data_IF_914038811835
#
_entry.id   IF_914038811835
#
_cell.length_a   1.000
_cell.length_b   1.000
_cell.length_c   1.000
_cell.angle_alpha   90.00
_cell.angle_beta   90.00
_cell.angle_gamma   90.00
#
_symmetry.space_group_name_H-M   'P 1'
#
loop_
_entity.id
_entity.type
_entity.pdbx_description
1 polymer ?
#
# COMPACT_ATOMS: atom_id res chain seq x y z
N UNK A 1 -32.58 -1.20 10.45
CA UNK A 1 -31.67 -0.61 9.54
C UNK A 1 -30.48 0.07 9.96
N UNK A 2 -29.38 -1.23 9.77
CA UNK A 2 -27.90 -1.17 10.24
C UNK A 2 -27.01 0.27 9.70
N UNK A 3 -26.55 1.19 9.41
CA UNK A 3 -26.06 1.65 8.54
C UNK A 3 -24.81 1.46 8.63
N UNK A 4 -24.00 0.66 7.73
CA UNK A 4 -22.43 0.23 7.60
C UNK A 4 -22.16 1.66 7.36
N UNK A 5 -20.94 2.00 8.46
CA UNK A 5 -20.22 3.30 8.43
C UNK A 5 -18.56 2.71 7.50
N UNK A 6 -18.89 2.31 6.45
CA UNK A 6 -17.09 1.87 6.20
C UNK A 6 -16.51 2.91 6.01
N UNK A 7 -15.72 3.63 7.07
CA UNK A 7 -14.30 4.74 6.94
C UNK A 7 -13.09 3.70 6.96
N UNK A 8 -13.33 3.46 5.56
CA UNK A 8 -11.64 2.96 4.52
C UNK A 8 -10.68 4.04 4.92
N UNK A 9 -10.05 3.95 5.67
CA UNK A 9 -8.63 4.64 5.37
C UNK A 9 -8.03 4.27 4.42
N UNK A 10 -7.52 5.35 3.46
CA UNK A 10 -7.05 5.01 2.36
C UNK A 10 -5.57 4.60 2.17
N UNK A 11 -5.91 2.71 2.66
CA UNK A 11 -4.69 1.57 2.79
C UNK A 11 -3.91 1.56 2.05
N UNK A 12 -4.22 1.27 0.51
CA UNK A 12 -3.91 1.00 -0.54
C UNK A 12 -4.20 1.71 -2.15
N UNK A 13 -2.99 1.87 -2.79
CA UNK A 13 -3.18 1.91 -3.85
C UNK A 13 -3.31 0.55 -4.39
N UNK A 14 -4.02 0.59 -5.36
CA UNK A 14 -4.90 -0.68 -5.72
C UNK A 14 -3.56 -1.93 -6.68
N UNK A 15 -2.69 -2.30 -6.10
CA UNK A 15 -2.01 -3.54 -6.67
C UNK A 15 -3.01 -3.68 -8.00
N UNK A 16 -2.37 -3.15 -8.95
CA UNK A 16 -3.33 -3.53 -10.73
C UNK A 16 -2.79 -4.94 -10.35
N UNK A 17 -3.84 -5.71 -10.56
CA UNK A 17 -3.89 -7.32 -10.87
C UNK A 17 -3.47 -7.13 -12.68
N UNK A 18 -2.56 -7.84 -12.78
CA UNK A 18 -1.93 -8.25 -14.25
C UNK A 18 -2.35 -9.44 -14.65
N UNK A 19 -3.56 -9.27 -15.53
CA UNK A 19 -4.14 -10.48 -16.10
C UNK A 19 -2.51 -11.80 -17.01
N UNK A 20 -3.19 -12.51 -16.33
CA UNK A 20 -2.14 -13.71 -17.05
C UNK A 20 -2.47 -13.58 -18.57
N UNK A 21 -1.66 -13.71 -19.36
CA UNK A 21 -1.28 -13.65 -20.66
C UNK A 21 -0.83 -15.47 -20.87
N UNK A 22 -1.78 -16.27 -21.10
CA UNK A 22 -1.78 -17.24 -21.51
C UNK A 22 -1.09 -17.08 -22.78
N UNK A 23 -0.02 -17.72 -22.60
CA UNK A 23 0.81 -17.74 -23.99
C UNK A 23 0.55 -19.61 -24.09
N UNK A 24 -0.64 -19.14 -25.55
CA UNK A 24 -0.41 -20.87 -25.89
C UNK A 24 1.14 -21.19 -26.47
N UNK A 25 2.21 -21.74 -26.60
CA UNK A 25 2.92 -22.74 -27.36
C UNK A 25 2.08 -23.68 -27.72
N UNK A 26 2.57 -24.25 -29.02
CA UNK A 26 2.19 -25.38 -29.83
C UNK A 26 3.22 -26.44 -29.30
N UNK A 27 2.49 -28.07 -29.10
CA UNK A 27 3.27 -28.71 -28.84
C UNK A 27 3.76 -29.23 -30.21
N UNK A 28 5.25 -29.65 -30.17
CA UNK A 28 5.87 -30.45 -31.05
C UNK A 28 6.01 -32.01 -30.65
N UNK A 29 5.75 -33.01 -30.91
CA UNK A 29 5.34 -34.34 -30.54
C UNK A 29 6.63 -34.87 -30.76
N UNK A 30 7.37 -35.13 -29.87
CA UNK A 30 9.07 -36.59 -30.65
C UNK A 30 8.72 -37.58 -29.53
N UNK A 31 8.02 -38.49 -30.66
CA UNK A 31 8.64 -40.13 -30.59
C UNK A 31 9.23 -40.31 -29.89
N UNK A 32 9.76 -41.03 -28.89
CA UNK A 32 11.51 -42.16 -28.75
C UNK A 32 10.87 -43.09 -28.53
N UNK A 33 11.24 -44.19 -29.22
CA UNK A 33 11.48 -45.53 -28.80
C UNK A 33 11.66 -46.29 -27.98
N UNK A 34 11.17 -47.00 -27.21
CA UNK A 34 11.67 -47.94 -26.04
C UNK A 34 12.26 -49.01 -26.61
N UNK A 35 13.68 -49.29 -26.19
CA UNK A 35 14.43 -50.47 -26.11
C UNK A 35 14.63 -50.97 -24.67
N UNK A 36 13.67 -51.99 -24.33
CA UNK A 36 14.12 -52.95 -22.84
C UNK A 36 14.99 -53.86 -23.25
N UNK A 37 16.41 -53.43 -22.25
CA UNK A 37 17.38 -54.75 -21.89
C UNK A 37 17.18 -55.29 -20.49
N UNK A 38 16.46 -56.35 -20.26
CA UNK A 38 16.46 -57.20 -18.87
C UNK A 38 18.08 -57.39 -18.32
N UNK A 39 18.92 -57.29 -16.97
CA UNK A 39 19.52 -58.25 -16.72
C UNK A 39 19.57 -58.17 -15.31
N UNK A 40 18.76 -59.68 -14.65
CA UNK A 40 18.82 -60.08 -13.38
C UNK A 40 19.87 -60.19 -12.86
N UNK A 41 20.61 -60.47 -11.36
CA UNK A 41 21.10 -60.76 -10.62
C UNK A 41 21.65 -59.80 -9.18
N UNK A 42 21.25 -60.52 -8.11
CA UNK A 42 21.95 -60.89 -6.93
C UNK A 42 21.55 -59.65 -5.49
N UNK A 43 21.03 -60.70 -4.56
CA UNK A 43 20.68 -60.55 -3.61
C UNK A 43 21.91 -60.07 -2.65
N UNK A 44 21.80 -59.24 -1.83
CA UNK A 44 22.78 -59.49 -0.48
C UNK A 44 22.05 -58.14 0.53
N UNK A 45 20.99 -58.61 1.67
CA UNK A 45 20.70 -58.39 2.55
C UNK A 45 21.81 -57.72 3.65
N UNK A 46 22.14 -56.43 4.17
CA UNK A 46 23.16 -55.89 5.26
C UNK A 46 22.10 -54.85 5.31
N UNK A 47 21.52 -55.64 6.38
CA UNK A 47 20.49 -54.37 7.62
C UNK A 47 21.78 -53.72 8.23
N UNK A 48 21.81 -52.25 7.89
CA UNK A 48 22.47 -51.48 8.73
C UNK A 48 20.89 -50.00 9.07
N UNK A 49 20.92 -50.11 10.47
CA UNK A 49 20.25 -49.02 11.63
C UNK A 49 20.74 -47.97 11.09
N UNK A 50 19.17 -46.90 10.85
CA UNK A 50 19.30 -45.46 10.36
C UNK A 50 19.56 -44.71 11.79
N UNK A 51 20.95 -44.39 11.93
CA UNK A 51 21.54 -43.53 12.83
C UNK A 51 20.60 -42.05 12.51
N UNK A 52 20.12 -41.81 13.54
CA UNK A 52 18.60 -40.50 13.34
C UNK A 52 20.00 -39.61 13.51
N UNK A 53 19.99 -38.79 12.22
CA UNK A 53 20.83 -37.51 12.22
C UNK A 53 19.71 -36.13 11.66
N UNK A 54 20.47 -35.92 13.12
CA UNK A 54 19.59 -34.69 13.40
C UNK A 54 20.13 -33.52 12.44
N UNK A 55 18.71 -33.29 11.72
CA UNK A 55 18.87 -32.53 10.76
C UNK A 55 19.69 -30.99 11.25
N UNK A 56 20.34 -30.41 11.47
CA UNK A 56 21.25 -29.66 11.23
C UNK A 56 20.58 -28.37 10.16
N UNK A 57 19.53 -27.45 10.86
CA UNK A 57 18.57 -26.40 10.06
C UNK A 57 20.28 -25.75 9.18
N UNK A 58 20.11 -25.71 8.11
CA UNK A 58 20.85 -24.81 7.67
C UNK A 58 20.28 -23.59 7.25
N UNK A 59 20.69 -22.52 7.96
CA UNK A 59 20.23 -21.48 7.58
C UNK A 59 20.75 -20.36 6.57
N UNK A 60 21.57 -20.97 5.80
CA UNK A 60 22.64 -20.41 4.82
C UNK A 60 22.70 -19.84 3.74
N UNK A 61 20.82 -20.61 3.16
CA UNK A 61 20.69 -20.48 1.63
C UNK A 61 19.51 -19.52 1.15
N UNK A 62 19.70 -18.26 0.98
CA UNK A 62 18.43 -17.93 0.67
C UNK A 62 17.76 -18.16 -0.63
N UNK A 63 16.38 -19.21 -0.77
CA UNK A 63 16.20 -19.21 -1.65
C UNK A 63 16.35 -18.36 -3.15
N UNK A 64 16.33 -18.45 -4.31
CA UNK A 64 16.75 -17.71 -5.33
C UNK A 64 15.33 -17.26 -5.50
N UNK A 65 14.67 -18.00 -5.88
CA UNK A 65 12.91 -18.06 -5.94
C UNK A 65 12.05 -16.66 -5.08
N UNK A 66 12.63 -17.39 -4.05
CA UNK A 66 11.93 -16.24 -3.04
C UNK A 66 13.02 -14.96 -3.31
N UNK A 67 14.05 -14.70 -3.46
CA UNK A 67 15.06 -13.52 -3.63
C UNK A 67 14.32 -13.12 -5.09
N UNK A 68 13.95 -13.56 -5.99
CA UNK A 68 13.17 -13.02 -7.03
C UNK A 68 11.19 -12.27 -6.67
N UNK A 69 10.63 -13.34 -5.71
CA UNK A 69 9.62 -12.66 -5.90
C UNK A 69 9.72 -11.44 -5.01
N UNK A 70 10.79 -11.32 -4.10
CA UNK A 70 10.87 -10.32 -2.84
C UNK A 70 10.91 -8.79 -3.90
N UNK A 71 11.89 -9.26 -4.97
CA UNK A 71 12.56 -8.17 -5.72
C UNK A 71 11.40 -7.74 -6.75
N UNK A 72 10.75 -9.01 -6.84
CA UNK A 72 9.54 -8.03 -7.82
C UNK A 72 8.64 -7.71 -7.20
N UNK A 73 8.27 -7.99 -5.72
CA UNK A 73 7.34 -7.25 -4.91
C UNK A 73 7.99 -5.64 -4.53
N UNK A 74 9.50 -5.51 -4.24
CA UNK A 74 9.76 -4.50 -4.28
C UNK A 74 10.15 -3.10 -5.69
N UNK A 75 10.04 -3.84 -6.60
CA UNK A 75 9.68 -3.02 -7.63
C UNK A 75 8.40 -2.58 -8.22
N UNK A 76 7.10 -3.41 -7.74
CA UNK A 76 5.98 -3.35 -8.08
C UNK A 76 5.44 -1.99 -7.34
N UNK A 77 6.21 -1.74 -5.47
CA UNK A 77 5.72 -1.04 -4.85
C UNK A 77 6.59 0.24 -4.87
N UNK A 78 7.86 0.44 -5.59
CA UNK A 78 8.59 1.63 -6.02
C UNK A 78 7.35 2.44 -7.50
N UNK A 79 6.96 1.35 -8.07
CA UNK A 79 6.72 1.60 -9.68
C UNK A 79 5.48 2.42 -9.19
N UNK A 80 4.58 1.92 -7.71
CA UNK A 80 3.45 2.38 -7.90
C UNK A 80 3.42 3.98 -6.82
N UNK A 81 4.75 3.96 -6.01
CA UNK A 81 5.00 5.25 -5.78
C UNK A 81 5.55 6.33 -6.75
N UNK A 82 6.15 6.08 -7.87
CA UNK A 82 6.45 6.78 -9.23
C UNK A 82 5.67 7.13 -10.16
N UNK A 83 4.29 6.79 -10.22
CA UNK A 83 2.77 6.30 -11.24
C UNK A 83 2.62 7.84 -11.00
N UNK A 84 1.91 8.48 -12.24
CA UNK A 84 0.85 9.77 -12.16
C UNK A 84 -0.01 9.32 -10.56
N UNK A 85 -0.53 10.75 -10.35
CA UNK A 85 -1.07 10.67 -9.07
C UNK A 85 -0.57 9.87 -7.91
N UNK A 86 0.49 9.42 -7.87
CA UNK A 86 1.39 8.46 -6.86
C UNK A 86 1.24 9.62 -5.78
N UNK A 87 2.15 9.15 -4.44
CA UNK A 87 2.75 9.67 -3.80
C UNK A 87 3.71 10.59 -3.77
N UNK A 88 4.68 10.54 -4.61
CA UNK A 88 5.90 11.58 -4.74
C UNK A 88 5.18 12.96 -5.62
N UNK A 89 4.08 12.55 -6.06
CA UNK A 89 2.97 13.85 -6.77
C UNK A 89 2.23 14.88 -6.39
N UNK A 90 1.61 14.41 -4.73
CA UNK A 90 1.03 15.01 -3.90
C UNK A 90 1.79 16.29 -3.78
N UNK A 91 0.80 17.34 -3.91
CA UNK A 91 1.19 19.06 -4.00
C UNK A 91 0.22 19.59 -3.38
N UNK A 92 -1.03 18.82 -2.67
CA UNK A 92 -1.60 19.83 -1.74
C UNK A 92 -2.96 19.22 -1.25
N UNK A 93 -3.48 18.97 0.22
CA UNK A 93 -4.80 18.36 0.94
C UNK A 93 -5.33 19.37 1.16
N UNK A 94 -6.35 19.89 0.37
CA UNK A 94 -7.12 21.09 1.85
C UNK A 94 -8.90 20.89 1.66
N UNK A 95 -9.13 20.84 2.94
CA UNK A 95 -10.50 20.83 3.37
C UNK A 95 -11.29 21.98 2.95
N UNK A 96 -12.34 21.45 2.22
CA UNK A 96 -13.61 22.24 1.50
C UNK A 96 -14.29 22.79 2.70
N UNK A 97 -14.76 24.03 2.47
CA UNK A 97 -15.91 24.57 2.83
C UNK A 97 -17.25 23.94 2.28
N UNK A 98 -18.55 24.07 3.15
CA UNK A 98 -20.28 23.88 2.30
C UNK A 98 -19.98 25.05 1.34
N UNK A 99 -20.84 24.68 0.26
CA UNK A 99 -21.05 25.76 -0.77
C UNK A 99 -19.69 26.04 -1.64
N UNK A 100 -19.48 26.77 -2.04
CA UNK A 100 -18.73 27.25 -3.40
C UNK A 100 -17.60 27.38 -2.61
N UNK A 101 -16.21 26.84 -3.20
CA UNK A 101 -14.76 26.38 -3.09
C UNK A 101 -14.19 26.98 -4.44
N UNK A 102 -13.40 28.02 -4.52
CA UNK A 102 -12.68 28.87 -5.34
C UNK A 102 -11.82 28.39 -5.41
N UNK A 103 -10.83 27.85 -6.38
CA UNK A 103 -9.64 27.23 -6.44
C UNK A 103 -8.23 27.79 -8.10
N UNK A 104 -7.45 27.59 -7.50
CA UNK A 104 -6.07 27.97 -8.36
C UNK A 104 -4.78 28.59 -7.44
N UNK A 105 -3.95 29.31 -8.33
CA UNK A 105 -2.97 29.81 -8.14
C UNK A 105 -2.85 31.49 -7.80
N UNK A 106 -4.03 31.73 -7.92
CA UNK A 106 -4.06 33.17 -7.71
C UNK A 106 -4.47 33.87 -6.05
N UNK A 107 -4.16 34.52 -5.26
CA UNK A 107 -4.21 34.89 -3.57
C UNK A 107 -5.53 34.92 -3.65
N UNK A 108 -6.62 35.62 -4.40
CA UNK A 108 -7.56 35.64 -4.31
C UNK A 108 -8.56 34.24 -3.95
N UNK A 109 -8.24 33.16 -4.17
CA UNK A 109 -8.96 31.73 -4.20
C UNK A 109 -9.01 31.33 -2.59
N UNK A 110 -9.91 30.89 -2.65
CA UNK A 110 -10.70 29.77 -1.02
C UNK A 110 -9.60 28.73 -1.16
N UNK A 111 -8.74 28.36 -2.67
CA UNK A 111 -7.56 27.05 -2.18
C UNK A 111 -7.01 27.90 -3.21
N UNK A 112 -5.91 28.02 -2.71
CA UNK A 112 -4.54 28.84 -3.25
C UNK A 112 -4.05 27.72 -3.59
N UNK A 113 -3.42 27.27 -5.05
CA UNK A 113 -2.22 25.96 -5.28
C UNK A 113 -1.06 26.51 -4.52
N UNK A 114 0.08 26.04 -4.65
CA UNK A 114 1.51 26.62 -4.56
C UNK A 114 1.61 26.78 -5.79
N UNK A 115 2.34 28.12 -5.51
CA UNK A 115 3.13 28.86 -6.29
C UNK A 115 4.21 28.49 -7.62
N UNK A 116 4.73 26.71 -6.94
CA UNK A 116 5.22 26.23 -8.34
C UNK A 116 4.47 25.42 -9.69
N UNK A 117 3.20 25.71 -9.25
CA UNK A 117 2.47 25.66 -10.18
C UNK A 117 1.33 27.21 -11.01
N UNK A 118 2.09 28.04 -10.79
CA UNK A 118 1.81 29.38 -11.90
C UNK A 118 1.93 28.47 -12.97
N UNK A 119 1.35 29.30 -13.90
CA UNK A 119 1.30 28.52 -15.45
C UNK A 119 0.73 27.48 -15.97
N UNK A 120 0.25 27.03 -14.91
CA UNK A 120 -0.83 25.35 -15.36
C UNK A 120 -2.22 25.85 -16.25
N UNK A 121 -2.22 27.33 -15.55
CA UNK A 121 -3.65 28.29 -16.00
C UNK A 121 -3.80 28.91 -15.84
N UNK A 122 -4.79 29.85 -15.96
CA UNK A 122 -5.51 31.22 -15.52
C UNK A 122 -5.36 30.93 -13.81
N UNK A 123 -4.96 32.18 -13.06
CA UNK A 123 -5.09 32.58 -11.60
C UNK A 123 -6.26 31.96 -11.39
N UNK A 124 -7.37 31.93 -11.20
CA UNK A 124 -8.42 31.13 -11.04
C UNK A 124 -8.91 29.92 -11.99
N UNK A 125 -8.77 28.27 -11.56
CA UNK A 125 -8.86 27.67 -12.10
C UNK A 125 -10.32 26.92 -12.75
N UNK A 126 -11.11 27.45 -11.43
CA UNK A 126 -12.17 26.66 -11.32
C UNK A 126 -13.21 27.30 -9.85
N UNK A 127 -14.17 26.49 -9.75
CA UNK A 127 -15.06 26.95 -8.79
C UNK A 127 -15.33 25.11 -8.14
N UNK A 128 -15.21 24.75 -6.77
CA UNK A 128 -15.68 23.02 -6.30
C UNK A 128 -16.65 23.58 -5.15
N UNK A 129 -18.08 23.56 -5.68
CA UNK A 129 -19.26 23.03 -4.66
C UNK A 129 -19.22 22.18 -3.54
N UNK A 130 -19.44 22.06 -2.90
CA UNK A 130 -19.63 20.82 -1.90
C UNK A 130 -21.15 21.11 -1.21
N UNK A 131 -21.95 20.34 -1.20
CA UNK A 131 -23.03 20.25 -0.87
C UNK A 131 -23.09 18.68 -0.11
N UNK A 132 -22.93 18.80 1.44
CA UNK A 132 -23.29 18.25 2.17
C UNK A 132 -24.31 17.35 2.47
N UNK A 133 -25.29 17.87 2.69
CA UNK A 133 -26.71 17.89 2.93
C UNK A 133 -27.04 16.31 1.41
N UNK A 134 -27.05 17.05 0.71
CA UNK A 134 -27.23 15.77 -0.64
C UNK A 134 -25.94 15.20 -0.89
N UNK A 135 -24.59 15.02 -0.46
CA UNK A 135 -23.17 14.20 -0.30
C UNK A 135 -22.77 14.55 -1.85
N UNK A 136 -22.97 15.46 -2.70
CA UNK A 136 -22.84 16.17 -4.02
C UNK A 136 -21.58 16.88 -4.18
N UNK A 137 -20.39 16.96 -4.77
CA UNK A 137 -19.33 17.41 -5.49
C UNK A 137 -19.32 17.87 -6.61
N UNK A 138 -20.01 19.05 -7.10
CA UNK A 138 -19.15 19.70 -8.54
C UNK A 138 -18.65 20.82 -8.78
N UNK A 139 -17.69 20.36 -9.88
CA UNK A 139 -16.45 21.23 -10.50
C UNK A 139 -16.98 21.87 -11.43
N UNK A 140 -16.72 23.60 -11.43
CA UNK A 140 -17.22 23.94 -12.65
C UNK A 140 -15.56 24.68 -12.85
N UNK A 141 -15.25 24.19 -14.22
CA UNK A 141 -14.10 24.88 -14.91
C UNK A 141 -14.22 26.36 -14.83
N UNK A 142 -13.17 27.05 -15.35
CA UNK A 142 -12.84 28.18 -15.92
C UNK A 142 -12.78 28.26 -17.31
N UNK A 143 -13.64 28.76 -18.03
CA UNK A 143 -13.89 28.60 -19.32
C UNK A 143 -12.42 28.95 -20.23
N UNK A 144 -11.22 29.34 -19.55
CA UNK A 144 -10.32 29.35 -20.15
C UNK A 144 -8.89 27.87 -20.32
N UNK A 145 -9.80 26.90 -19.60
CA UNK A 145 -9.16 25.49 -19.22
C UNK A 145 -9.49 24.44 -19.37
N UNK A 146 -9.27 23.39 -20.21
CA UNK A 146 -9.02 22.42 -20.67
C UNK A 146 -8.86 21.09 -19.68
N UNK A 147 -9.99 20.94 -18.84
CA UNK A 147 -10.08 19.99 -17.85
C UNK A 147 -10.53 18.56 -18.98
N UNK A 148 -9.87 17.19 -18.15
CA UNK A 148 -9.99 16.17 -18.51
C UNK A 148 -10.49 15.61 -17.47
N UNK A 149 -11.09 14.25 -17.75
CA UNK A 149 -11.37 13.32 -16.79
C UNK A 149 -11.23 12.02 -17.67
N UNK A 150 -10.75 10.54 -17.42
CA UNK A 150 -10.29 9.55 -17.81
C UNK A 150 -9.65 9.73 -19.31
N UNK A 151 -9.14 10.81 -19.59
CA UNK A 151 -8.72 11.01 -20.45
C UNK A 151 -9.02 11.74 -22.06
N UNK A 152 -10.28 11.80 -21.06
CA UNK A 152 -11.12 13.02 -22.34
C UNK A 152 -11.68 14.80 -21.71
N UNK A 153 -11.85 15.16 -22.57
CA UNK A 153 -12.14 16.82 -22.50
C UNK A 153 -13.10 16.90 -22.35
N UNK A 154 -13.52 17.95 -21.19
CA UNK A 154 -14.76 18.36 -20.90
C UNK A 154 -14.97 19.50 -20.58
N UNK A 155 -16.35 19.96 -20.61
CA UNK A 155 -16.91 21.54 -20.62
C UNK A 155 -17.81 21.77 -19.65
N UNK A 156 -17.48 22.81 -19.14
CA UNK A 156 -19.31 23.13 -18.25
C UNK A 156 -18.83 22.45 -16.88
N UNK A 157 -20.40 21.64 -16.18
CA UNK A 157 -20.13 21.75 -14.84
C UNK A 157 -20.24 20.15 -15.53
N UNK A 158 -19.45 19.39 -13.88
CA UNK A 158 -19.02 17.66 -13.72
C UNK A 158 -19.19 17.86 -12.45
N UNK A 159 -20.02 16.41 -12.20
CA UNK A 159 -20.10 15.71 -10.92
C UNK A 159 -18.97 15.23 -10.45
N UNK A 160 -18.55 15.42 -9.31
CA UNK A 160 -17.02 14.18 -8.95
C UNK A 160 -17.92 13.48 -7.70
N UNK A 161 -17.25 12.54 -7.91
CA UNK A 161 -17.61 11.01 -6.77
C UNK A 161 -16.24 11.13 -5.75
N UNK A 162 -16.50 11.51 -4.56
CA UNK A 162 -15.58 11.83 -2.99
C UNK A 162 -16.20 10.52 -2.10
N UNK A 163 -15.86 9.48 -3.66
CA UNK A 163 -15.65 7.96 -2.87
C UNK A 163 -14.12 7.91 -2.45
N UNK A 164 -14.07 7.12 -1.37
CA UNK A 164 -12.15 7.02 -1.19
C UNK A 164 -12.09 5.44 -2.01
N UNK A 165 -12.98 4.68 -2.12
CA UNK A 165 -12.83 3.65 -2.92
C UNK A 165 -12.41 3.67 -4.81
N UNK A 166 -12.89 4.76 -4.77
CA UNK A 166 -13.24 4.89 -6.37
C UNK A 166 -13.01 6.39 -6.70
N UNK A 167 -11.59 6.63 -6.82
CA UNK A 167 -11.06 7.97 -7.17
C UNK A 167 -11.38 8.28 -8.54
N UNK A 168 -12.50 9.98 -8.52
CA UNK A 168 -12.70 10.69 -9.64
C UNK A 168 -11.86 11.38 -10.03
N UNK A 169 -11.01 11.10 -10.68
CA UNK A 169 -9.07 12.09 -10.97
C UNK A 169 -10.04 13.25 -12.17
N UNK A 170 -9.80 14.24 -12.09
CA UNK A 170 -9.64 15.58 -13.43
C UNK A 170 -8.32 15.49 -13.39
N UNK A 171 -8.31 16.36 -14.51
CA UNK A 171 -6.79 16.49 -15.20
C UNK A 171 -6.87 17.99 -15.89
N UNK A 172 -5.68 19.23 -15.29
CA UNK A 172 -5.12 20.16 -16.45
C UNK A 172 -3.97 19.96 -16.41
N UNK A 173 -3.27 19.54 -17.63
CA UNK A 173 -2.13 19.64 -17.89
C UNK A 173 -0.72 19.10 -16.89
N UNK A 174 -0.07 19.90 -16.15
CA UNK A 174 0.69 18.49 -15.42
C UNK A 174 -0.31 18.31 -13.75
N UNK A 175 -1.13 18.70 -13.50
CA UNK A 175 -1.83 18.23 -12.20
C UNK A 175 -2.83 17.78 -12.33
N UNK A 176 -3.38 17.08 -11.60
CA UNK A 176 -4.36 16.26 -11.21
C UNK A 176 -5.19 16.15 -9.94
N UNK A 177 -6.16 16.85 -9.42
CA UNK A 177 -6.45 16.21 -8.30
C UNK A 177 -8.57 15.67 -8.47
N UNK A 178 -8.71 14.96 -6.89
CA UNK A 178 -9.65 14.36 -7.01
C UNK A 178 -10.25 14.69 -5.58
N UNK A 179 -11.56 14.55 -4.99
CA UNK A 179 -12.15 14.74 -3.73
C UNK A 179 -12.53 13.61 -2.91
N UNK A 180 -11.89 13.23 -2.01
CA UNK A 180 -12.54 12.25 -0.96
C UNK A 180 -13.42 13.24 0.08
N UNK A 181 -14.35 12.22 0.73
CA UNK A 181 -15.01 12.42 1.51
C UNK A 181 -14.44 11.23 3.40
N UNK A 182 -14.42 12.00 4.56
CA UNK A 182 -13.79 11.50 5.21
C UNK A 182 -14.68 11.89 6.43
N UNK A 183 -15.09 11.27 7.01
CA UNK A 183 -15.29 11.97 9.07
C UNK A 183 -16.44 12.85 8.84
N UNK A 184 -17.68 13.10 7.53
CA UNK A 184 -18.20 14.33 6.91
C UNK A 184 -17.23 15.55 6.66
N UNK A 185 -15.94 15.44 6.20
CA UNK A 185 -15.79 16.29 5.38
C UNK A 185 -15.00 16.13 4.02
N UNK A 186 -15.30 17.15 3.21
CA UNK A 186 -14.79 16.98 2.00
C UNK A 186 -13.21 17.48 1.53
N UNK A 187 -12.55 16.72 0.64
CA UNK A 187 -10.91 16.93 1.06
C UNK A 187 -10.53 16.75 -0.51
N UNK A 188 -10.07 18.15 -0.92
CA UNK A 188 -9.84 18.17 -2.22
C UNK A 188 -7.79 17.73 -2.08
N UNK A 189 -7.77 16.73 -2.84
CA UNK A 189 -6.20 16.00 -3.19
C UNK A 189 -5.81 16.48 -4.28
N UNK A 190 -4.53 17.55 -4.36
CA UNK A 190 -3.70 17.86 -5.97
C UNK A 190 -2.51 17.16 -5.62
N UNK A 191 -2.63 16.96 -6.90
CA UNK A 191 -1.17 16.45 -7.22
C UNK A 191 -0.54 17.44 -8.67
N UNK A 192 0.54 16.88 -8.50
CA UNK A 192 1.95 17.24 -9.57
C UNK A 192 2.47 16.43 -10.29
N UNK A 193 2.01 16.22 -11.68
CA UNK A 193 2.91 15.02 -11.77
C UNK A 193 3.97 15.22 -12.65
N UNK A 194 4.63 16.36 -12.28
CA UNK A 194 5.93 16.71 -12.69
C UNK A 194 6.56 17.44 -11.66
N UNK A 195 5.97 17.23 -10.57
CA UNK A 195 6.94 17.51 -9.38
C UNK A 195 8.43 16.77 -9.39
N UNK A 196 9.15 18.13 -8.63
CA UNK A 196 10.58 17.93 -8.42
C UNK A 196 10.65 16.58 -7.27
N UNK A 197 9.71 16.86 -6.68
CA UNK A 197 9.83 15.48 -5.77
C UNK A 197 10.07 13.93 -6.26
N UNK A 198 9.07 13.91 -6.90
CA UNK A 198 9.16 12.90 -8.28
C UNK A 198 10.29 12.41 -8.91
N UNK A 199 10.65 13.83 -9.58
CA UNK A 199 12.09 13.50 -10.54
C UNK A 199 13.29 13.77 -10.05
N UNK A 200 13.08 14.18 -8.62
CA UNK A 200 14.57 13.89 -7.95
C UNK A 200 14.78 12.90 -7.15
N UNK A 201 13.56 11.82 -7.05
CA UNK A 201 13.33 10.57 -6.09
C UNK A 201 14.70 9.12 -6.60
N UNK A 202 15.46 9.06 -5.35
CA UNK A 202 16.46 7.99 -5.98
C UNK A 202 16.41 6.69 -5.51
N UNK A 203 15.27 6.33 -5.34
CA UNK A 203 14.36 4.84 -5.09
C UNK A 203 14.34 4.72 -3.55
N UNK A 204 13.98 3.93 -3.18
CA UNK A 204 13.72 2.95 -2.08
C UNK A 204 15.06 2.42 -1.35
N UNK A 205 15.02 2.65 0.35
CA UNK A 205 16.40 1.58 0.92
C UNK A 205 15.72 0.88 1.57
N UNK A 206 16.79 -0.34 0.92
CA UNK A 206 15.86 -1.75 1.79
C UNK A 206 17.11 -2.44 2.44
N UNK A 207 16.66 -2.52 3.98
CA UNK A 207 17.79 -4.26 4.37
C UNK A 207 17.97 -5.13 3.65
N UNK A 208 19.62 -5.68 3.68
CA UNK A 208 19.65 -7.46 2.77
C UNK A 208 18.29 -7.68 3.51
N UNK A 209 18.36 -8.62 2.35
CA UNK A 209 17.08 -9.94 2.62
C UNK A 209 17.65 -10.79 3.55
N UNK A 210 16.80 -11.16 4.77
CA UNK A 210 17.31 -12.21 5.85
C UNK A 210 16.27 -13.27 6.10
N UNK A 211 16.28 -14.83 6.18
CA UNK A 211 15.39 -15.28 6.47
C UNK A 211 15.28 -15.32 8.13
N UNK A 212 16.11 -14.82 8.90
CA UNK A 212 15.74 -14.16 10.32
C UNK A 212 14.76 -13.54 10.60
N UNK A 213 14.23 -12.81 9.37
CA UNK A 213 12.88 -12.10 9.64
C UNK A 213 11.66 -12.73 9.13
N UNK A 214 11.88 -13.73 8.70
CA UNK A 214 10.58 -14.13 7.87
C UNK A 214 10.01 -15.52 8.72
N UNK A 215 9.27 -14.97 9.65
CA UNK A 215 8.45 -16.09 10.69
C UNK A 215 7.73 -16.97 10.27
N UNK A 216 7.50 -17.87 10.95
CA UNK A 216 5.88 -18.32 11.21
C UNK A 216 4.92 -18.08 12.12
N UNK A 217 3.74 -17.57 11.50
CA UNK A 217 2.71 -17.24 12.11
C UNK A 217 1.58 -17.78 12.05
N UNK A 218 0.26 -17.46 12.61
CA UNK A 218 -0.85 -17.96 12.58
C UNK A 218 -2.14 -16.65 12.61
N UNK A 219 -2.79 -16.77 11.84
CA UNK A 219 -4.00 -16.23 11.91
C UNK A 219 -4.80 -16.19 12.96
N UNK A 220 -5.80 -15.47 13.85
CA UNK A 220 -6.66 -15.72 15.22
C UNK A 220 -7.29 -14.45 14.74
N UNK A 221 -8.66 -14.87 14.06
CA UNK A 221 -9.62 -13.80 14.06
C UNK A 221 -10.20 -13.39 14.96
N UNK A 222 -11.20 -12.08 15.19
CA UNK A 222 -11.70 -11.24 16.37
C UNK A 222 -13.51 -11.74 15.41
N UNK A 223 -14.19 -11.74 16.49
CA UNK A 223 -15.25 -11.98 16.15
C UNK A 223 -16.03 -10.32 15.34
N UNK A 224 -16.53 -10.93 14.13
CA UNK A 224 -17.26 -10.04 13.19
C UNK A 224 -17.95 -9.09 13.67
N UNK A 225 -17.58 -7.82 13.06
CA UNK A 225 -17.82 -6.03 13.49
C UNK A 225 -16.91 -5.64 14.42
N UNK A 226 -15.86 -6.35 15.24
CA UNK A 226 -14.77 -5.99 15.91
C UNK A 226 -14.15 -4.85 14.88
N UNK A 227 -14.10 -3.86 15.57
CA UNK A 227 -13.44 -2.72 15.44
C UNK A 227 -11.67 -1.70 16.62
N UNK A 228 -10.83 -1.27 16.03
CA UNK A 228 -9.90 -1.28 16.58
C UNK A 228 -9.62 0.66 16.49
N UNK A 229 -9.17 1.38 18.15
CA UNK A 229 -8.85 2.87 17.65
C UNK A 229 -7.77 2.85 16.99
N UNK A 230 -7.56 4.30 16.36
CA UNK A 230 -6.83 3.89 15.18
C UNK A 230 -5.97 5.83 14.88
N UNK A 231 -5.10 6.11 15.88
CA UNK A 231 -4.65 7.48 15.36
C UNK A 231 -4.03 7.75 14.26
N UNK A 232 -4.51 8.54 13.80
CA UNK A 232 -3.04 9.20 12.41
C UNK A 232 -2.37 9.95 12.75
N UNK A 233 -1.12 10.74 12.40
CA UNK A 233 -0.23 11.48 12.37
C UNK A 233 -0.77 13.04 12.21
N UNK A 234 -1.88 13.08 12.32
CA UNK A 234 -2.72 14.72 12.89
C UNK A 234 -3.40 14.28 13.91
N UNK A 235 -3.35 13.16 15.12
CA UNK A 235 -3.93 13.51 16.23
C UNK A 235 -5.69 13.08 15.98
N UNK A 236 -6.14 12.75 15.10
CA UNK A 236 -7.68 12.24 14.60
C UNK A 236 -7.46 10.54 14.66
N UNK A 237 -8.59 10.32 15.51
CA UNK A 237 -9.03 9.15 15.79
C UNK A 237 -10.20 8.16 15.30
N UNK A 238 -10.09 7.11 14.57
CA UNK A 238 -10.87 6.31 14.06
C UNK A 238 -11.18 4.97 14.26
N UNK A 239 -12.50 4.42 14.52
CA UNK A 239 -12.50 3.00 15.00
C UNK A 239 -12.20 2.39 13.17
N UNK A 240 -11.49 1.89 13.53
CA UNK A 240 -11.20 0.44 12.05
C UNK A 240 -11.48 -1.03 12.08
N UNK A 241 -12.40 -1.11 10.82
CA UNK A 241 -12.37 -2.56 11.11
C UNK A 241 -11.33 -3.73 11.16
N UNK A 242 -11.60 -4.71 12.37
CA UNK A 242 -9.97 -5.41 12.29
C UNK A 242 -10.66 -6.78 12.13
N UNK A 243 -10.05 -7.43 11.22
CA UNK A 243 -10.50 -9.08 10.95
C UNK A 243 -10.22 -9.74 11.91
N UNK A 244 -8.76 -9.52 12.57
CA UNK A 244 -8.26 -10.21 14.12
C UNK A 244 -6.58 -9.63 13.84
N UNK A 245 -5.90 -10.56 14.31
CA UNK A 245 -4.35 -10.55 14.97
C UNK A 245 -3.66 -11.54 14.21
N UNK A 246 -2.39 -11.59 14.08
CA UNK A 246 -1.76 -12.75 14.06
C UNK A 246 -1.03 -12.66 15.10
N UNK A 247 -0.55 -14.24 15.44
CA UNK A 247 0.44 -14.63 16.57
C UNK A 247 1.76 -15.23 15.78
N UNK A 248 2.93 -14.95 16.26
CA UNK A 248 4.49 -15.32 15.77
C UNK A 248 5.15 -15.28 16.93
N UNK A 249 6.23 -16.04 16.65
CA UNK A 249 7.23 -16.39 17.48
C UNK A 249 8.38 -15.78 17.03
N UNK A 250 9.44 -14.58 17.81
CA UNK A 250 10.72 -14.72 17.22
C UNK A 250 11.65 -14.37 18.74
N UNK A 251 13.15 -14.78 18.79
CA UNK A 251 13.70 -15.46 19.71
C UNK A 251 13.10 -16.23 20.60
N UNK A 252 12.48 -17.12 20.65
CA UNK A 252 11.79 -17.65 21.55
C UNK A 252 10.70 -17.24 22.72
N UNK A 253 10.51 -16.13 22.14
CA UNK A 253 9.08 -15.06 22.28
C UNK A 253 7.94 -15.02 21.58
N UNK A 254 6.57 -15.17 22.21
CA UNK A 254 5.52 -14.91 21.38
C UNK A 254 5.09 -13.17 21.37
N UNK A 255 4.71 -12.52 20.33
CA UNK A 255 4.12 -11.32 19.59
C UNK A 255 2.73 -11.71 19.08
N UNK A 256 2.07 -10.41 18.72
CA UNK A 256 0.82 -10.04 18.36
C UNK A 256 1.30 -8.96 17.39
N UNK A 257 0.51 -8.98 16.38
CA UNK A 257 0.08 -7.77 15.64
C UNK A 257 -1.33 -7.90 15.16
N UNK A 258 -1.72 -6.96 15.50
CA UNK A 258 -3.45 -6.32 14.99
C UNK A 258 -3.68 -6.11 13.59
N UNK A 259 -4.57 -6.76 13.05
CA UNK A 259 -4.52 -6.38 11.87
C UNK A 259 -5.34 -4.73 11.72
N UNK A 260 -5.20 -4.08 10.80
CA UNK A 260 -6.00 -2.67 10.42
C UNK A 260 -7.12 -2.76 9.23
N UNK A 261 -8.40 -2.43 8.97
CA UNK A 261 -8.74 -2.89 7.71
C UNK A 261 -9.26 -3.92 7.84
N UNK A 262 -10.22 -4.35 6.24
CA UNK A 262 -10.65 -5.31 6.17
C UNK A 262 -11.19 -5.09 4.76
N UNK A 263 -9.98 -5.82 3.46
CA UNK A 263 -10.08 -5.47 2.27
C UNK A 263 -9.38 -7.22 1.72
N UNK A 264 -9.91 -7.88 2.63
CA UNK A 264 -9.27 -9.71 1.91
C UNK A 264 -7.97 -10.05 2.29
N UNK A 265 -7.25 -8.97 2.54
CA UNK A 265 -6.01 -9.43 3.28
C UNK A 265 -5.63 -9.08 4.60
N UNK A 266 -4.43 -9.16 5.51
CA UNK A 266 -4.17 -8.24 6.58
C UNK A 266 -3.19 -7.50 6.62
N UNK A 267 -3.17 -6.20 7.04
CA UNK A 267 -2.82 -5.00 6.59
C UNK A 267 -2.32 -4.63 8.07
N UNK A 268 -0.84 -4.55 8.20
CA UNK A 268 0.06 -4.41 9.85
C UNK A 268 0.25 -2.47 9.79
N UNK A 269 0.13 -1.98 10.53
CA UNK A 269 0.67 -1.06 11.08
C UNK A 269 1.64 -1.29 12.30
N UNK A 270 2.86 -1.18 11.77
CA UNK A 270 3.69 -1.77 13.47
C UNK A 270 4.80 -0.64 13.46
N UNK A 271 5.34 -0.39 14.51
CA UNK A 271 6.71 -0.17 15.12
C UNK A 271 7.72 -0.72 15.72
N UNK A 272 8.77 -0.72 15.65
CA UNK A 272 9.93 -1.68 16.19
C UNK A 272 11.03 -0.88 16.76
N UNK A 273 12.41 -1.51 17.33
CA UNK A 273 13.06 -0.95 17.83
C UNK A 273 14.08 -0.46 16.48
N UNK A 274 13.62 -0.41 15.59
CA UNK A 274 14.81 0.59 14.34
C UNK A 274 13.86 2.25 14.05
N UNK A 275 12.55 2.48 14.81
CA UNK A 275 12.03 3.58 14.36
C UNK A 275 12.76 4.94 14.73
N UNK A 276 13.01 5.72 13.97
CA UNK A 276 13.82 6.83 14.13
C UNK A 276 15.33 7.12 14.28
N UNK A 277 15.75 5.56 14.01
CA UNK A 277 16.89 5.35 13.73
C UNK A 277 17.40 5.13 12.38
N UNK A 278 16.53 3.66 11.83
CA UNK A 278 17.09 3.23 10.42
C UNK A 278 15.94 3.12 9.51
N UNK A 279 14.96 3.22 10.54
CA UNK A 279 12.91 2.97 9.48
C UNK A 279 12.32 4.26 9.92
N UNK A 280 11.37 4.69 9.33
CA UNK A 280 10.50 5.58 9.41
C UNK A 280 10.29 6.03 11.33
N UNK A 281 9.97 7.26 11.37
CA UNK A 281 9.68 6.88 13.15
C UNK A 281 8.32 6.56 13.15
N UNK A 282 7.53 7.04 12.49
CA UNK A 282 6.21 7.10 12.98
C UNK A 282 5.48 5.58 12.96
N UNK A 283 6.20 4.54 12.04
CA UNK A 283 5.34 3.73 11.05
C UNK A 283 6.21 3.01 10.27
N UNK A 284 5.88 1.86 10.04
CA UNK A 284 6.02 0.78 8.89
C UNK A 284 5.06 -0.39 8.65
N UNK A 285 4.30 -0.46 7.51
CA UNK A 285 3.21 -0.81 6.65
C UNK A 285 3.77 -2.15 6.62
N UNK A 286 2.95 -3.38 6.98
CA UNK A 286 3.32 -4.65 6.22
C UNK A 286 1.97 -5.43 5.76
N UNK A 287 2.08 -6.07 4.85
CA UNK A 287 0.51 -6.33 4.13
C UNK A 287 0.71 -8.36 3.63
N UNK A 288 -0.30 -8.97 4.01
CA UNK A 288 -0.35 -10.24 3.71
C UNK A 288 -1.51 -9.71 2.96
N UNK A 289 -0.82 -9.97 1.75
CA UNK A 289 -2.25 -9.85 0.19
C UNK A 289 -3.33 -11.05 0.77
N UNK A 290 -3.13 -12.09 1.09
CA UNK A 290 -4.45 -12.78 0.82
C UNK A 290 -4.70 -13.59 2.50
N UNK A 291 -5.37 -13.27 3.20
CA UNK A 291 -6.01 -13.53 4.38
C UNK A 291 -5.78 -15.10 4.71
N UNK A 292 -4.66 -15.41 5.59
CA UNK A 292 -4.57 -16.91 5.48
C UNK A 292 -6.33 -17.46 6.58
N UNK A 293 -5.84 -18.73 6.17
CA UNK A 293 -7.27 -19.53 7.15
C UNK A 293 -6.95 -19.75 8.70
N UNK A 294 -7.52 -19.46 9.33
CA UNK A 294 -7.67 -19.15 10.91
C UNK A 294 -6.69 -20.69 11.17
N UNK A 295 -5.75 -20.12 12.21
CA UNK A 295 -4.96 -21.03 12.64
C UNK A 295 -4.24 -21.64 11.97
N UNK A 296 -4.11 -21.87 10.75
CA UNK A 296 -3.37 -22.59 10.00
C UNK A 296 -1.90 -21.83 9.62
N UNK A 297 -0.80 -22.24 10.20
CA UNK A 297 0.74 -21.75 9.96
C UNK A 297 0.86 -21.28 8.55
N UNK A 298 1.38 -19.55 8.33
CA UNK A 298 1.88 -19.17 7.62
C UNK A 298 3.28 -18.15 7.22
N UNK A 299 3.34 -18.25 6.21
CA UNK A 299 4.97 -17.38 6.56
C UNK A 299 4.61 -15.47 6.65
N UNK A 300 4.89 -15.02 7.54
CA UNK A 300 4.62 -13.92 7.92
C UNK A 300 6.53 -12.91 7.52
N UNK A 301 6.96 -12.07 6.72
CA UNK A 301 7.35 -11.64 6.07
C UNK A 301 7.97 -10.28 5.95
N UNK A 302 8.31 -9.84 7.42
CA UNK A 302 9.51 -8.28 7.64
C UNK A 302 10.17 -7.78 6.57
N UNK A 303 10.73 -8.94 5.48
CA UNK A 303 11.09 -8.09 4.15
C UNK A 303 10.43 -7.12 3.56
N UNK A 304 9.41 -7.54 3.23
CA UNK A 304 8.48 -6.68 2.82
C UNK A 304 7.90 -5.53 3.81
N UNK A 305 8.00 -5.15 5.15
CA UNK A 305 7.90 -4.13 5.44
C UNK A 305 8.55 -2.88 4.28
N UNK A 306 7.32 -1.85 4.67
CA UNK A 306 7.38 -0.87 3.82
C UNK A 306 6.95 0.61 4.22
N UNK A 307 7.60 2.03 3.97
CA UNK A 307 7.61 3.19 4.67
C UNK A 307 6.03 3.38 3.94
N UNK A 308 5.04 4.33 4.74
CA UNK A 308 3.77 4.26 4.60
C UNK A 308 4.12 6.05 3.69
N UNK A 309 2.38 6.60 3.10
CA UNK A 309 2.76 7.32 2.20
C UNK A 309 3.28 8.77 3.02
N UNK A 310 3.38 9.02 4.42
CA UNK A 310 3.90 10.02 5.30
C UNK A 310 5.65 10.46 4.94
N UNK A 311 5.95 8.98 4.90
CA UNK A 311 7.84 9.43 4.48
C UNK A 311 7.45 9.73 3.42
N UNK A 312 6.98 10.54 2.53
CA UNK A 312 7.02 10.63 1.06
C UNK A 312 6.25 11.85 0.67
N UNK A 313 5.36 11.90 1.55
CA UNK A 313 4.65 13.61 1.04
C UNK A 313 4.04 13.86 2.17
N UNK A 314 4.12 15.13 3.00
CA UNK A 314 3.21 15.92 3.90
C UNK A 314 2.06 16.18 3.75
N UNK A 315 1.55 15.96 2.84
CA UNK A 315 -0.25 15.98 2.26
C UNK A 315 -0.78 14.82 2.55
N UNK A 316 -0.36 13.68 3.45
CA UNK A 316 -1.09 12.59 3.79
C UNK A 316 -1.13 12.59 5.28
N UNK A 317 -2.07 11.73 5.79
CA UNK A 317 -2.39 11.77 6.97
C UNK A 317 -2.44 9.92 6.94
N UNK A 318 -1.28 9.24 7.79
CA UNK A 318 -0.95 7.75 7.63
C UNK A 318 -1.57 7.68 9.34
N UNK A 319 -1.60 6.14 9.31
CA UNK A 319 -2.41 5.48 11.16
C UNK A 319 -0.41 5.53 11.66
N UNK A 320 -0.89 6.08 12.91
CA UNK A 320 0.11 5.02 13.81
C UNK A 320 -0.10 3.41 14.09
N UNK A 321 0.47 2.67 14.99
CA UNK A 321 0.57 1.63 14.98
C UNK A 321 -0.45 1.81 16.36
N UNK A 322 -1.77 0.61 16.54
CA UNK A 322 -1.77 0.65 17.88
C UNK A 322 -0.90 -0.20 18.84
N UNK A 323 -1.07 0.06 20.43
CA UNK A 323 -0.39 -0.20 20.95
C UNK A 323 0.38 -1.62 20.81
N UNK A 324 -0.79 -2.70 20.60
CA UNK A 324 -0.20 -4.46 20.36
C UNK A 324 0.71 -4.36 18.98
N UNK A 325 0.81 -2.83 18.55
CA UNK A 325 1.71 -3.09 16.74
C UNK A 325 2.95 -2.29 16.96
N UNK A 326 3.08 -2.48 18.42
CA UNK A 326 5.13 -1.61 18.86
C UNK A 326 5.36 -2.97 19.43
N UNK A 327 6.40 -3.53 18.35
CA UNK A 327 7.57 -4.19 18.87
C UNK A 327 8.57 -4.04 19.77
N UNK A 328 9.02 -4.81 21.07
CA UNK A 328 10.11 -4.31 21.55
C UNK A 328 11.75 -4.37 21.37
N UNK A 329 11.58 -5.18 20.07
CA UNK A 329 12.80 -5.61 19.08
C UNK A 329 12.87 -4.78 18.30
N UNK A 330 14.15 -5.52 17.49
CA UNK A 330 14.82 -4.13 16.03
C UNK A 330 14.71 -5.08 15.53
N UNK A 331 13.67 -4.62 13.93
CA UNK A 331 13.14 -5.63 12.89
C UNK A 331 13.91 -5.30 12.16
N UNK A 332 15.30 -5.56 11.36
CA UNK A 332 16.25 -5.16 10.74
C UNK A 332 16.62 -5.59 9.70
N UNK A 333 14.39 -5.22 8.63
CA UNK A 333 14.02 -6.37 7.53
C UNK A 333 13.82 -5.37 6.94
N UNK A 334 13.00 -4.73 5.73
CA UNK A 334 12.22 -4.24 4.79
C UNK A 334 12.94 -2.87 4.57
N UNK A 335 12.26 -2.10 4.25
CA UNK A 335 12.37 -0.37 3.76
C UNK A 335 13.04 0.17 5.23
N UNK A 336 14.70 0.79 4.66
CA UNK A 336 14.95 1.68 5.40
C UNK A 336 14.23 2.90 4.82
N UNK A 337 14.54 4.18 6.02
CA UNK A 337 14.31 5.44 6.15
C UNK A 337 15.42 6.07 5.50
N UNK A 338 15.69 7.07 4.68
CA UNK A 338 15.96 8.11 4.55
C UNK A 338 15.05 9.44 4.25
N UNK A 339 15.34 10.24 5.19
CA UNK A 339 15.04 11.99 4.75
C UNK A 339 14.95 12.50 3.30
N UNK A 340 14.13 12.73 2.64
CA UNK A 340 14.08 13.21 1.27
C UNK A 340 14.89 14.43 1.61
N UNK A 341 15.72 15.09 0.31
CA UNK A 341 16.56 16.12 0.62
C UNK A 341 15.83 17.10 0.03
#
# INVERSE_FOLDING_TARGET
>A
MQRQLTSSIDLHAPLVSVGRVTQFLPIVGFVVLALSLAVSNGVFATTATPAKAAAKSDTSQIDLEYLADLEAYRDRIEQSLRRDNGWLTLAGRFVMKEGANSFGTGAGNDIVFPPQLAGVGPARLGTITVDGKNKTVTLQPADSTNWTAEGKAFQGERKLSASSSKRDWVALDRISMHVVERDGKYILRLADNKSDVRASFKGRIWYPPTMAFKTTAKFIPYAPGKTIPIVNVIDEVSDEPSPGYVEFAFKGKKYKLDAVGDDGGLFFVMRDGTAGDTTYRPSRFLYVEKRPEPNVPFALDFNRAYNPPCAFSEFTTCPLPPKQNILPFRVEAGEKYRKPS
#
